data_IF_750389271381
#
_entry.id   IF_750389271381
#
_cell.length_a   1.000
_cell.length_b   1.000
_cell.length_c   1.000
_cell.angle_alpha   90.00
_cell.angle_beta   90.00
_cell.angle_gamma   90.00
#
_symmetry.space_group_name_H-M   'P 1'
#
loop_
_entity.id
_entity.type
_entity.pdbx_description
1 polymer ?
#
# COMPACT_ATOMS: atom_id res chain seq x y z
N UNK A 1 -11.62 47.90 0.99
CA UNK A 1 -13.01 47.41 0.58
C UNK A 1 -12.60 45.49 1.57
N UNK A 2 -13.56 45.33 2.51
CA UNK A 2 -13.03 44.44 3.27
C UNK A 2 -13.61 43.19 2.95
N UNK A 3 -12.83 42.09 2.56
CA UNK A 3 -13.47 40.89 1.76
C UNK A 3 -14.59 40.43 2.84
N UNK A 4 -15.69 40.05 2.13
CA UNK A 4 -16.93 39.49 3.07
C UNK A 4 -16.78 38.33 3.29
N UNK A 5 -16.97 37.97 4.98
CA UNK A 5 -17.55 37.05 5.65
C UNK A 5 -16.76 35.45 4.87
N UNK A 6 -16.24 35.32 6.52
CA UNK A 6 -15.26 33.70 6.79
C UNK A 6 -17.02 33.59 7.28
N UNK A 7 -17.20 32.58 6.76
CA UNK A 7 -18.41 31.81 7.12
C UNK A 7 -18.88 31.40 8.36
N UNK A 8 -20.17 31.99 8.72
CA UNK A 8 -20.46 31.97 10.18
C UNK A 8 -20.27 30.82 11.10
N UNK A 9 -19.33 30.45 12.33
CA UNK A 9 -19.04 29.70 12.71
C UNK A 9 -20.31 28.63 13.82
N UNK A 10 -21.39 29.22 13.68
CA UNK A 10 -22.63 28.78 13.47
C UNK A 10 -22.80 26.82 13.54
N UNK A 11 -22.25 27.28 12.28
CA UNK A 11 -21.90 25.78 11.41
C UNK A 11 -20.57 24.92 11.90
N UNK A 12 -19.93 25.58 13.00
CA UNK A 12 -18.23 25.12 13.58
C UNK A 12 -19.05 23.94 14.44
N UNK A 13 -20.23 23.53 15.16
CA UNK A 13 -20.65 22.33 16.19
C UNK A 13 -20.73 21.44 15.04
N UNK A 14 -21.98 21.19 14.92
CA UNK A 14 -21.92 20.52 13.09
C UNK A 14 -20.46 19.97 12.51
N UNK A 15 -19.60 20.57 11.82
CA UNK A 15 -18.22 20.65 11.18
C UNK A 15 -17.40 19.74 12.19
N UNK A 16 -17.38 20.39 13.25
CA UNK A 16 -16.57 19.39 14.45
C UNK A 16 -16.78 18.15 14.66
N UNK A 17 -17.97 17.93 14.71
CA UNK A 17 -18.63 16.61 14.79
C UNK A 17 -18.29 15.65 13.86
N UNK A 18 -18.56 16.12 12.80
CA UNK A 18 -18.57 15.47 11.79
C UNK A 18 -16.81 15.39 11.22
N UNK A 19 -16.14 15.98 11.90
CA UNK A 19 -14.38 16.07 11.62
C UNK A 19 -14.29 15.11 12.31
N UNK A 20 -14.64 15.14 13.62
CA UNK A 20 -14.27 13.90 14.52
C UNK A 20 -14.53 12.94 14.37
N UNK A 21 -15.80 12.35 14.05
CA UNK A 21 -15.97 11.17 13.45
C UNK A 21 -15.22 10.85 12.05
N UNK A 22 -14.86 11.71 11.41
CA UNK A 22 -13.97 10.93 10.32
C UNK A 22 -12.64 10.83 10.97
N UNK A 23 -12.37 11.37 11.95
CA UNK A 23 -10.90 11.23 12.91
C UNK A 23 -10.61 9.92 13.01
N UNK A 24 -12.06 9.36 14.37
CA UNK A 24 -11.93 8.28 14.85
C UNK A 24 -12.02 7.20 13.73
N UNK A 25 -12.87 7.69 12.95
CA UNK A 25 -12.89 6.41 12.01
C UNK A 25 -11.36 6.02 11.07
N UNK A 26 -10.50 7.16 10.87
CA UNK A 26 -9.40 6.49 10.61
C UNK A 26 -8.33 6.42 11.81
N UNK A 27 -8.43 6.72 12.81
CA UNK A 27 -7.51 6.28 13.70
C UNK A 27 -8.09 4.73 13.89
N UNK A 28 -9.38 4.12 13.97
CA UNK A 28 -9.91 2.78 13.54
C UNK A 28 -8.85 1.92 12.94
N UNK A 29 -9.32 2.29 11.51
CA UNK A 29 -8.26 2.08 10.28
C UNK A 29 -6.81 1.63 10.37
N UNK A 30 -6.44 3.14 11.11
CA UNK A 30 -4.94 2.95 11.08
C UNK A 30 -4.34 1.72 12.12
N UNK A 31 -5.26 1.65 13.48
CA UNK A 31 -4.79 0.37 13.91
C UNK A 31 -4.98 -1.29 13.67
N UNK A 32 -5.84 -1.26 12.85
CA UNK A 32 -6.58 -2.25 12.59
C UNK A 32 -5.10 -2.47 11.26
N UNK A 33 -4.92 -1.65 10.72
CA UNK A 33 -3.83 -1.33 9.49
C UNK A 33 -2.36 -1.79 10.01
N UNK A 34 -2.34 -1.59 11.60
CA UNK A 34 -1.56 -1.84 12.40
C UNK A 34 -0.79 -3.36 13.20
N UNK A 35 -2.18 -3.28 13.25
CA UNK A 35 -2.05 -4.96 13.32
C UNK A 35 -1.65 -5.78 12.24
N UNK A 36 -2.42 -6.12 10.86
CA UNK A 36 -2.35 -6.42 9.92
C UNK A 36 -0.74 -6.29 9.38
N UNK A 37 0.00 -5.44 9.71
CA UNK A 37 1.04 -5.16 9.13
C UNK A 37 2.13 -6.03 10.60
N UNK A 38 1.64 -6.18 11.40
CA UNK A 38 2.35 -6.53 12.70
C UNK A 38 1.90 -8.50 12.20
N UNK A 39 0.75 -8.81 11.90
CA UNK A 39 0.46 -10.84 11.33
C UNK A 39 1.70 -10.82 9.92
N UNK A 40 1.78 -9.76 8.93
CA UNK A 40 2.57 -9.47 7.94
C UNK A 40 4.05 -10.21 8.41
N UNK A 41 4.06 -9.18 9.83
CA UNK A 41 5.94 -9.83 9.87
C UNK A 41 5.55 -10.47 10.75
N UNK A 42 5.34 -11.41 11.20
CA UNK A 42 5.21 -12.94 11.97
C UNK A 42 5.18 -13.78 10.59
N UNK A 43 4.57 -13.14 9.70
CA UNK A 43 5.07 -14.41 8.90
C UNK A 43 6.32 -14.41 8.21
N UNK A 44 6.35 -13.11 7.88
CA UNK A 44 7.97 -13.03 7.27
C UNK A 44 8.94 -13.26 8.63
N UNK A 45 8.59 -13.66 9.60
CA UNK A 45 9.80 -13.90 10.56
C UNK A 45 9.64 -15.61 10.59
N UNK A 46 8.20 -16.27 10.51
CA UNK A 46 7.87 -17.45 10.20
C UNK A 46 8.89 -18.21 8.78
N UNK A 47 8.33 -18.00 7.78
CA UNK A 47 9.46 -18.38 6.28
C UNK A 47 10.91 -18.06 6.63
N UNK A 48 11.71 -17.00 7.38
CA UNK A 48 12.74 -17.30 7.74
C UNK A 48 13.46 -18.21 8.47
N UNK A 49 12.79 -18.11 9.46
CA UNK A 49 13.02 -19.45 10.61
C UNK A 49 13.09 -20.65 10.02
N UNK A 50 12.32 -21.06 9.12
CA UNK A 50 12.27 -22.11 7.79
C UNK A 50 13.18 -22.19 6.85
N UNK A 51 14.18 -20.73 7.00
CA UNK A 51 15.15 -21.07 5.68
C UNK A 51 14.72 -20.36 4.52
N UNK A 52 13.86 -19.48 4.11
CA UNK A 52 13.54 -18.68 3.31
C UNK A 52 14.11 -17.18 3.02
N UNK A 53 13.92 -16.90 1.74
CA UNK A 53 14.75 -15.62 1.40
C UNK A 53 13.59 -14.91 1.83
N UNK A 54 13.18 -14.06 2.55
CA UNK A 54 12.23 -13.07 2.62
C UNK A 54 12.33 -11.92 1.46
N UNK A 55 13.75 -11.60 1.09
CA UNK A 55 13.46 -10.58 -0.41
C UNK A 55 13.16 -11.03 -1.26
N UNK A 56 13.56 -12.74 -1.68
CA UNK A 56 13.02 -13.18 -2.81
C UNK A 56 10.97 -13.12 -2.71
N UNK A 57 10.74 -13.84 -2.05
CA UNK A 57 9.38 -13.51 -1.30
C UNK A 57 8.62 -12.09 -1.69
N UNK A 58 9.26 -10.95 -1.11
CA UNK A 58 8.63 -10.02 -1.61
C UNK A 58 8.75 -9.94 -3.01
N UNK A 59 9.91 -10.06 -3.25
CA UNK A 59 10.00 -9.84 -4.90
C UNK A 59 8.76 -10.93 -6.08
N UNK A 60 8.43 -11.71 -5.39
CA UNK A 60 7.58 -12.75 -5.80
C UNK A 60 5.85 -11.66 -5.70
N UNK A 61 5.77 -11.86 -4.58
CA UNK A 61 4.67 -10.54 -3.82
C UNK A 61 4.60 -9.25 -5.10
N UNK A 62 5.40 -8.51 -4.95
CA UNK A 62 5.19 -7.63 -6.25
C UNK A 62 5.11 -7.81 -7.54
N UNK A 63 5.29 -8.89 -8.27
CA UNK A 63 5.63 -9.78 -9.42
C UNK A 63 3.68 -9.83 -9.53
N UNK A 64 3.32 -10.33 -8.40
CA UNK A 64 2.36 -11.21 -7.95
C UNK A 64 1.05 -10.34 -7.85
N UNK A 65 1.23 -8.77 -7.73
CA UNK A 65 0.58 -7.81 -7.55
C UNK A 65 0.16 -7.02 -9.16
N UNK A 66 1.36 -7.00 -9.70
CA UNK A 66 1.36 -6.06 -11.50
C UNK A 66 -0.15 -7.25 -12.38
N UNK A 67 -0.72 -6.82 -13.09
CA UNK A 67 -1.35 -7.43 -14.51
C UNK A 67 -0.80 -8.50 -14.70
N UNK A 68 -1.63 -9.49 -14.81
CA UNK A 68 -1.31 -10.47 -16.05
C UNK A 68 -1.17 -10.29 -17.51
N UNK A 69 -1.34 -9.66 -17.97
CA UNK A 69 -0.59 -8.61 -19.17
C UNK A 69 0.40 -7.65 -19.33
N UNK A 70 0.42 -6.96 -18.09
CA UNK A 70 1.46 -6.11 -17.85
C UNK A 70 2.64 -7.23 -17.72
N UNK A 71 2.74 -8.29 -17.04
CA UNK A 71 3.82 -9.04 -16.62
C UNK A 71 4.21 -9.99 -17.71
N UNK A 72 3.35 -10.65 -18.95
CA UNK A 72 3.50 -11.09 -19.95
C UNK A 72 4.36 -10.27 -21.01
N UNK A 73 3.86 -8.74 -21.02
CA UNK A 73 4.27 -7.93 -22.01
C UNK A 73 5.82 -8.20 -21.52
N UNK A 74 6.46 -7.45 -20.08
CA UNK A 74 7.55 -7.36 -19.43
C UNK A 74 8.66 -8.51 -19.97
N UNK A 75 7.98 -9.84 -19.19
CA UNK A 75 8.78 -10.84 -19.51
C UNK A 75 9.16 -11.07 -21.20
N UNK A 76 8.17 -11.49 -21.62
CA UNK A 76 8.29 -11.14 -23.65
C UNK A 76 9.51 -9.94 -23.82
N UNK A 77 9.39 -9.02 -23.63
CA UNK A 77 10.71 -7.93 -23.64
C UNK A 77 12.13 -8.11 -23.02
N UNK A 78 12.26 -8.60 -21.89
CA UNK A 78 13.39 -8.83 -21.24
C UNK A 78 14.06 -9.99 -21.98
N UNK A 79 13.04 -11.50 -22.06
CA UNK A 79 13.52 -12.57 -22.44
C UNK A 79 14.43 -12.06 -24.05
N UNK A 80 13.76 -11.21 -25.02
CA UNK A 80 14.23 -11.08 -26.07
C UNK A 80 15.75 -10.04 -26.23
N UNK A 81 16.02 -9.06 -24.71
CA UNK A 81 17.20 -8.69 -24.41
C UNK A 81 18.03 -9.41 -23.99
N UNK A 82 17.78 -10.43 -23.29
CA UNK A 82 18.35 -11.44 -22.65
C UNK A 82 19.26 -12.48 -24.01
N UNK A 83 17.87 -12.84 -24.73
CA UNK A 83 18.70 -13.47 -25.52
C UNK A 83 19.34 -13.20 -26.73
N UNK A 84 19.41 -11.77 -27.18
CA UNK A 84 20.20 -10.54 -27.94
C UNK A 84 21.37 -9.99 -26.99
N UNK A 85 21.99 -10.74 -25.68
CA UNK A 85 22.91 -10.24 -24.87
C UNK A 85 23.56 -11.86 -24.63
N UNK A 86 22.72 -12.35 -25.10
CA UNK A 86 23.45 -14.12 -24.90
C UNK A 86 23.71 -14.76 -23.30
N UNK A 87 22.54 -13.93 -22.45
CA UNK A 87 22.44 -14.51 -20.98
C UNK A 87 21.24 -15.78 -20.83
N UNK A 88 20.58 -16.04 -21.93
CA UNK A 88 19.49 -17.01 -22.15
C UNK A 88 19.82 -18.60 -22.73
#
# INVERSE_FOLDING_TARGET
MVDPAVPDMADTGVAAEELKQFIERIERLEEEKAALAGDIKEVFAELKGRGFDAKAVRTILRIRKKDHAERQEEEAILELYMQALGMA
#
